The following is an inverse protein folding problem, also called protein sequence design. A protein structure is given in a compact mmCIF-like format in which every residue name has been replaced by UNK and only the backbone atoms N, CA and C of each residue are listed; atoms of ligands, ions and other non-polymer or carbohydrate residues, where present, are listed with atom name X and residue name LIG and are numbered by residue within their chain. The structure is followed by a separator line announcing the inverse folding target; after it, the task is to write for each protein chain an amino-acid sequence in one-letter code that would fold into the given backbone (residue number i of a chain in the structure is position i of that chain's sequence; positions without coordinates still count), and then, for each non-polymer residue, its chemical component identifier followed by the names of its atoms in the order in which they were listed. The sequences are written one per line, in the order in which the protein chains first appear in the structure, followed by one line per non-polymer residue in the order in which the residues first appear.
data_IF_539893036918
#
_entry.id   IF_539893036918
#
_cell.length_a   1.000
_cell.length_b   1.000
_cell.length_c   1.000
_cell.angle_alpha   90.00
_cell.angle_beta   90.00
_cell.angle_gamma   90.00
#
_symmetry.space_group_name_H-M   'P 1'
#
loop_
_entity.id
_entity.type
_entity.pdbx_description
1 polymer ?
#
# COMPACT_ATOMS: atom_id res chain seq x y z
N UNK A 1 -20.37 12.61 4.14
CA UNK A 1 -20.09 13.05 2.94
C UNK A 1 -18.40 12.84 3.28
N UNK A 2 -17.66 12.09 2.47
CA UNK A 2 -16.01 12.20 2.52
C UNK A 2 -15.18 13.21 1.68
N UNK A 3 -14.04 13.89 2.45
CA UNK A 3 -13.51 15.11 1.97
C UNK A 3 -12.37 14.23 1.24
N UNK A 4 -12.21 15.11 -0.03
CA UNK A 4 -10.93 14.24 -0.59
C UNK A 4 -9.42 14.82 0.18
N UNK A 5 -8.20 14.14 0.80
CA UNK A 5 -6.91 14.34 1.16
C UNK A 5 -5.66 13.76 0.39
N UNK A 6 -5.13 14.99 0.35
CA UNK A 6 -3.78 14.25 -0.67
C UNK A 6 -2.51 14.42 0.71
N UNK A 7 -1.91 13.50 0.05
CA UNK A 7 -0.31 13.30 0.75
C UNK A 7 0.57 13.11 -0.08
N UNK A 8 1.86 14.22 0.01
CA UNK A 8 2.84 13.90 -1.16
C UNK A 8 3.44 12.51 -0.08
N UNK A 9 3.60 11.44 -1.11
CA UNK A 9 4.48 9.87 -0.42
C UNK A 9 6.19 10.75 -0.60
N UNK A 10 6.76 11.53 -0.88
CA UNK A 10 8.06 12.27 -0.64
C UNK A 10 8.17 12.92 0.88
N UNK A 11 6.81 13.28 1.38
CA UNK A 11 7.02 13.82 2.80
C UNK A 11 6.67 13.00 3.61
N UNK A 12 6.18 11.51 3.46
CA UNK A 12 6.22 10.07 4.14
C UNK A 12 7.82 9.88 4.37
N UNK A 13 8.26 9.49 3.24
CA UNK A 13 9.86 9.14 3.11
C UNK A 13 10.75 10.08 3.35
N UNK A 14 10.56 11.54 3.65
CA UNK A 14 11.57 12.48 4.10
C UNK A 14 12.41 11.87 4.86
N UNK A 15 13.66 12.17 4.82
CA UNK A 15 14.91 11.55 5.75
C UNK A 15 15.19 12.60 6.94
N UNK A 16 14.26 13.61 7.33
CA UNK A 16 14.59 14.06 8.64
C UNK A 16 12.86 13.79 8.89
N UNK A 17 13.42 13.97 10.57
CA UNK A 17 12.32 13.66 11.67
C UNK A 17 11.75 14.99 11.45
N UNK A 18 10.08 15.02 11.87
CA UNK A 18 9.47 15.93 11.58
C UNK A 18 8.11 15.74 11.72
N UNK A 19 7.08 16.88 11.19
CA UNK A 19 5.80 16.70 11.34
C UNK A 19 5.09 17.13 9.86
N UNK A 20 4.01 16.58 9.42
CA UNK A 20 3.44 16.68 8.16
C UNK A 20 1.79 17.13 8.56
N UNK A 21 2.07 18.70 8.19
CA UNK A 21 0.72 19.06 8.35
C UNK A 21 -0.74 18.75 7.59
N UNK A 22 -1.81 18.45 8.29
CA UNK A 22 -2.86 17.78 8.34
C UNK A 22 -4.12 18.27 8.71
N UNK A 23 -5.14 18.41 8.41
CA UNK A 23 -6.77 19.21 9.22
C UNK A 23 -6.56 19.06 10.26
N UNK A 24 -6.36 19.97 10.90
CA UNK A 24 -6.61 19.71 12.57
C UNK A 24 -6.02 19.16 13.51
N UNK A 25 -4.43 18.83 13.11
CA UNK A 25 -3.18 18.40 13.72
C UNK A 25 -1.79 18.65 12.92
N UNK A 26 -1.08 17.41 13.40
CA UNK A 26 0.30 17.16 12.24
C UNK A 26 0.13 15.15 12.64
N UNK A 27 0.55 14.80 11.26
CA UNK A 27 1.26 13.50 11.80
C UNK A 27 2.55 13.84 11.66
N UNK A 28 3.19 12.79 12.79
CA UNK A 28 4.55 12.69 13.03
C UNK A 28 5.53 11.71 12.46
N UNK A 29 6.50 12.26 11.89
CA UNK A 29 7.61 11.08 11.40
C UNK A 29 8.68 10.74 12.31
N UNK A 30 9.33 10.10 12.49
CA UNK A 30 10.29 9.85 12.88
C UNK A 30 11.31 8.64 12.28
N UNK A 31 12.52 8.82 11.79
CA UNK A 31 13.60 8.17 10.90
C UNK A 31 14.18 7.47 11.84
N UNK A 32 14.37 6.10 11.20
CA UNK A 32 15.28 4.94 12.09
C UNK A 32 15.91 4.37 11.07
N UNK A 33 17.08 4.59 11.04
CA UNK A 33 18.40 3.91 10.30
C UNK A 33 19.23 3.40 10.49
N UNK A 34 19.83 2.01 9.92
CA UNK A 34 20.92 1.38 10.73
C UNK A 34 21.44 0.49 9.70
N UNK A 35 23.05 -0.08 10.01
CA UNK A 35 23.44 -0.90 9.12
C UNK A 35 23.81 -1.92 9.90
N UNK A 36 23.73 -2.95 9.56
CA UNK A 36 23.62 -4.86 10.36
C UNK A 36 25.58 -5.27 10.00
N UNK A 37 26.00 -5.85 10.83
CA UNK A 37 26.64 -6.84 10.38
C UNK A 37 27.19 -7.28 8.83
N UNK A 38 26.18 -7.70 8.26
CA UNK A 38 26.41 -7.76 6.40
C UNK A 38 26.41 -6.82 5.60
N UNK A 39 26.54 -5.38 6.25
CA UNK A 39 26.07 -4.57 4.96
C UNK A 39 25.10 -3.96 4.49
N UNK A 40 23.79 -4.69 5.20
CA UNK A 40 22.53 -4.54 4.57
C UNK A 40 22.17 -3.03 5.87
N UNK A 41 21.62 -2.64 5.15
CA UNK A 41 20.63 -1.19 5.60
C UNK A 41 19.29 -1.58 5.72
N UNK A 42 19.14 -0.60 7.06
CA UNK A 42 17.35 -0.91 7.43
C UNK A 42 16.92 0.45 7.52
N UNK A 43 15.99 0.99 6.46
CA UNK A 43 15.41 2.47 6.82
C UNK A 43 13.59 2.57 7.36
N UNK A 44 13.64 3.24 8.38
CA UNK A 44 11.95 2.90 8.77
C UNK A 44 11.40 4.45 8.67
N UNK A 45 10.31 4.50 8.69
CA UNK A 45 9.61 5.81 9.18
C UNK A 45 8.65 5.27 9.82
N UNK A 46 8.72 5.85 11.09
CA UNK A 46 7.89 6.05 12.35
C UNK A 46 6.28 6.81 12.03
N UNK A 47 5.28 6.56 11.68
CA UNK A 47 3.95 7.66 11.56
C UNK A 47 3.20 7.38 12.82
N UNK A 48 2.93 8.92 13.56
CA UNK A 48 2.11 8.71 14.94
C UNK A 48 1.25 10.16 14.85
N UNK A 49 0.55 10.09 15.82
CA UNK A 49 -0.49 11.25 16.40
C UNK A 49 0.45 12.05 17.01
N UNK A 50 1.55 11.48 17.35
CA UNK A 50 2.17 12.49 18.43
C UNK A 50 3.66 12.53 18.27
N UNK A 51 4.48 12.88 18.78
CA UNK A 51 5.93 13.26 18.65
C UNK A 51 6.47 12.02 19.41
N UNK A 52 7.18 10.91 18.59
CA UNK A 52 7.90 9.80 19.63
C UNK A 52 9.03 9.88 20.10
N UNK A 53 9.31 9.51 20.98
CA UNK A 53 10.92 9.25 21.37
C UNK A 53 11.64 8.46 20.29
N UNK A 54 12.82 8.99 19.87
CA UNK A 54 13.48 7.89 19.13
C UNK A 54 13.95 6.95 19.72
N UNK A 55 14.11 5.85 19.16
CA UNK A 55 13.66 4.34 19.22
C UNK A 55 15.22 3.91 19.22
N UNK A 56 15.33 3.01 20.38
CA UNK A 56 16.51 2.58 20.91
C UNK A 56 17.71 1.84 19.91
N UNK A 57 19.12 2.37 19.06
CA UNK A 57 19.64 2.39 18.59
C UNK A 57 19.55 0.87 18.22
N UNK A 58 20.34 0.64 16.56
CA UNK A 58 20.55 -0.80 16.49
C UNK A 58 22.18 -1.11 16.97
N UNK A 59 21.90 -2.25 17.54
CA UNK A 59 23.55 -2.75 17.47
C UNK A 59 23.86 -3.53 16.45
N UNK A 60 25.32 -3.14 16.21
CA UNK A 60 25.86 -3.73 14.98
C UNK A 60 25.79 -5.31 14.57
N UNK A 61 26.09 -6.05 15.97
CA UNK A 61 25.20 -7.62 16.31
C UNK A 61 23.72 -8.22 15.88
N UNK A 62 22.87 -7.17 16.07
CA UNK A 62 21.35 -7.30 15.47
C UNK A 62 21.24 -7.72 14.03
N UNK A 63 20.59 -8.87 13.65
CA UNK A 63 19.97 -8.74 12.31
C UNK A 63 18.76 -7.97 11.97
N UNK A 64 19.06 -7.66 10.95
CA UNK A 64 17.49 -6.43 10.40
C UNK A 64 16.15 -7.05 10.74
N UNK A 65 16.04 -8.63 10.63
CA UNK A 65 14.69 -9.23 11.11
C UNK A 65 14.61 -9.18 12.64
N UNK A 66 15.46 -8.97 13.48
CA UNK A 66 15.42 -9.08 14.66
C UNK A 66 14.98 -7.30 15.29
N UNK A 67 15.68 -6.54 14.69
CA UNK A 67 15.54 -5.04 14.70
C UNK A 67 14.25 -4.54 14.36
N UNK A 68 13.76 -5.00 13.18
CA UNK A 68 12.17 -4.70 12.62
C UNK A 68 11.05 -5.20 13.83
N UNK A 69 11.07 -6.66 14.04
CA UNK A 69 10.65 -7.15 15.01
C UNK A 69 10.16 -6.59 16.35
N UNK A 70 11.38 -6.20 16.89
CA UNK A 70 11.85 -5.28 18.14
C UNK A 70 10.98 -3.81 17.73
N UNK A 71 11.39 -3.11 16.85
CA UNK A 71 10.60 -2.15 16.33
C UNK A 71 9.14 -2.00 15.90
N UNK A 72 8.53 -2.91 14.95
CA UNK A 72 7.38 -2.98 15.32
C UNK A 72 6.58 -3.89 16.30
N UNK A 73 6.94 -4.52 17.63
CA UNK A 73 6.54 -4.56 18.43
C UNK A 73 6.57 -3.48 19.60
N UNK A 74 7.34 -2.05 19.18
CA UNK A 74 6.83 -1.32 20.29
C UNK A 74 6.07 -0.05 19.59
N UNK A 75 5.69 -0.13 18.30
CA UNK A 75 5.42 0.55 17.45
C UNK A 75 3.86 -0.07 16.63
N UNK A 76 2.62 0.13 16.83
CA UNK A 76 1.69 -0.72 16.88
C UNK A 76 0.87 0.66 16.05
N UNK A 77 0.03 -0.05 15.25
CA UNK A 77 -1.64 1.38 15.48
C UNK A 77 -2.33 1.01 16.69
N UNK A 78 -2.84 1.70 17.57
CA UNK A 78 -3.43 2.98 16.95
C UNK A 78 -2.45 4.06 17.11
N UNK A 79 -0.92 3.97 17.99
CA UNK A 79 0.17 4.80 18.34
C UNK A 79 0.73 5.33 17.29
N UNK A 80 1.47 4.13 16.21
CA UNK A 80 2.21 4.01 15.51
C UNK A 80 2.15 3.40 14.37
N UNK A 81 2.21 3.42 13.34
CA UNK A 81 2.53 2.38 12.00
C UNK A 81 3.80 2.60 11.72
N UNK A 82 4.82 1.55 11.37
CA UNK A 82 6.40 1.34 10.68
C UNK A 82 5.81 1.27 8.87
N UNK A 83 6.55 2.25 7.99
CA UNK A 83 7.08 2.43 6.87
C UNK A 83 8.27 1.69 6.61
N UNK A 84 8.09 0.71 6.01
CA UNK A 84 9.76 0.50 5.75
C UNK A 84 10.05 0.63 4.15
N UNK A 85 11.08 1.55 4.35
CA UNK A 85 11.03 2.69 2.90
C UNK A 85 12.37 1.78 2.31
N UNK A 86 13.06 1.02 1.90
CA UNK A 86 14.42 0.47 1.55
C UNK A 86 13.99 -1.28 1.69
N UNK A 87 12.81 -1.51 1.33
CA UNK A 87 12.16 -3.46 1.06
C UNK A 87 13.26 -4.08 0.40
N UNK A 88 14.15 -3.77 -0.48
CA UNK A 88 14.81 -4.38 -1.44
C UNK A 88 16.21 -4.76 -1.04
N UNK A 89 16.76 -3.71 -0.21
CA UNK A 89 18.48 -3.61 0.43
C UNK A 89 18.03 -4.40 1.86
N UNK A 90 16.40 -3.90 2.32
CA UNK A 90 17.09 -4.65 3.87
C UNK A 90 16.58 -6.04 3.66
N UNK A 91 15.37 -6.56 3.37
CA UNK A 91 15.13 -7.51 3.09
C UNK A 91 15.28 -8.63 1.85
N UNK A 92 14.96 -7.92 0.99
CA UNK A 92 14.41 -8.43 -0.65
C UNK A 92 13.16 -9.11 -0.73
N UNK A 93 13.20 -9.48 -1.94
CA UNK A 93 11.46 -10.11 -2.26
C UNK A 93 11.58 -11.65 -1.45
N UNK A 94 11.95 -11.75 -1.52
CA UNK A 94 12.55 -13.63 -0.60
C UNK A 94 12.27 -13.44 0.62
N UNK A 95 12.79 -12.66 1.70
CA UNK A 95 12.73 -12.21 2.49
C UNK A 95 11.25 -11.49 3.18
N UNK A 96 10.38 -10.86 2.63
CA UNK A 96 9.68 -9.95 2.99
C UNK A 96 8.42 -10.71 4.01
N UNK A 97 8.45 -11.74 4.29
CA UNK A 97 8.15 -12.59 5.34
C UNK A 97 8.61 -11.88 7.01
N UNK A 98 9.85 -11.48 7.32
CA UNK A 98 10.15 -10.63 8.24
C UNK A 98 9.52 -9.30 8.11
N UNK A 99 8.88 -8.52 7.13
CA UNK A 99 8.15 -7.41 7.19
C UNK A 99 7.19 -7.80 8.25
N UNK A 100 6.69 -8.34 9.01
CA UNK A 100 5.72 -9.01 9.58
C UNK A 100 5.42 -7.17 10.77
N UNK A 101 4.69 -6.80 10.70
CA UNK A 101 4.18 -5.65 11.94
C UNK A 101 4.67 -4.39 11.28
N UNK A 102 5.06 -4.10 9.79
CA UNK A 102 5.21 -3.34 8.88
C UNK A 102 3.41 -3.00 8.06
N UNK A 103 2.89 -1.52 9.05
CA UNK A 103 1.84 -1.47 8.15
C UNK A 103 2.27 -0.77 6.39
N UNK A 104 3.30 -0.32 6.29
CA UNK A 104 3.25 0.32 5.52
C UNK A 104 4.75 0.19 4.86
N UNK A 105 4.73 0.11 3.02
CA UNK A 105 5.73 -0.34 2.36
C UNK A 105 5.94 0.74 0.98
N UNK A 106 7.22 1.65 0.97
CA UNK A 106 7.57 2.31 -0.45
C UNK A 106 7.50 1.20 -1.92
N UNK A 107 7.19 1.90 -2.81
CA UNK A 107 6.86 1.03 -3.88
C UNK A 107 7.18 1.90 -5.27
N UNK A 108 8.33 2.83 -5.14
CA UNK A 108 8.18 3.98 -6.38
C UNK A 108 9.14 3.48 -6.82
N UNK A 109 9.80 2.07 -6.86
CA UNK A 109 10.35 2.02 -7.80
C UNK A 109 9.86 0.04 -8.25
N UNK A 110 10.72 -0.57 -9.33
CA UNK A 110 10.14 -1.82 -9.71
C UNK A 110 10.79 -3.10 -8.59
N UNK A 111 11.64 -3.10 -8.44
CA UNK A 111 12.54 -4.06 -6.77
C UNK A 111 11.41 -3.84 -5.86
N UNK A 112 10.88 -2.73 -5.17
CA UNK A 112 10.05 -2.44 -4.31
C UNK A 112 8.76 -3.30 -4.58
N UNK A 113 8.56 -2.93 -5.67
CA UNK A 113 7.00 -3.79 -6.23
C UNK A 113 7.12 -4.76 -6.06
N UNK A 114 8.08 -5.55 -6.29
CA UNK A 114 8.50 -6.76 -6.46
C UNK A 114 8.51 -6.98 -4.72
N UNK A 115 8.99 -6.59 -3.67
CA UNK A 115 8.95 -7.08 -2.54
C UNK A 115 7.79 -6.72 -2.01
N UNK A 116 6.70 -5.78 -2.64
CA UNK A 116 5.58 -5.59 -1.76
C UNK A 116 4.82 -6.97 -2.30
N UNK A 117 4.73 -7.57 -3.71
CA UNK A 117 3.90 -8.62 -4.19
C UNK A 117 4.42 -9.62 -3.33
N UNK A 118 5.36 -9.81 -3.65
CA UNK A 118 5.80 -10.96 -2.25
C UNK A 118 5.32 -11.17 -1.16
N UNK A 119 5.60 -10.11 -0.62
CA UNK A 119 4.94 -9.60 1.14
C UNK A 119 2.79 -10.28 0.88
N UNK A 120 3.02 -9.57 -0.03
CA UNK A 120 1.33 -9.84 -0.09
C UNK A 120 1.31 -11.37 -0.95
N UNK A 121 2.04 -12.24 -1.32
CA UNK A 121 1.85 -13.61 -1.73
C UNK A 121 2.08 -14.24 -0.23
N UNK A 122 2.83 -13.52 0.80
CA UNK A 122 2.76 -14.05 1.76
C UNK A 122 1.59 -14.17 3.08
N UNK A 123 0.53 -13.34 2.46
CA UNK A 123 -0.57 -13.15 3.44
C UNK A 123 -0.18 -12.12 4.29
N UNK A 124 0.71 -10.71 4.35
CA UNK A 124 1.41 -10.14 4.80
C UNK A 124 0.45 -8.79 4.33
N UNK A 125 -0.34 -7.90 5.90
CA UNK A 125 -1.49 -6.99 5.76
C UNK A 125 -0.59 -5.65 5.53
N UNK A 126 0.26 -5.75 4.34
CA UNK A 126 0.89 -4.52 3.89
C UNK A 126 0.52 -3.66 3.05
N UNK A 127 0.37 -2.04 3.01
CA UNK A 127 0.09 -1.24 1.97
C UNK A 127 1.13 -0.39 1.48
N UNK A 128 1.31 -0.17 -0.17
CA UNK A 128 1.96 -0.06 -0.72
C UNK A 128 1.87 1.86 -0.79
N UNK A 129 3.42 2.76 -0.72
CA UNK A 129 3.15 3.96 -0.91
C UNK A 129 4.17 4.20 -2.13
N UNK A 130 3.44 5.31 -3.03
CA UNK A 130 3.93 6.20 -4.10
C UNK A 130 3.58 7.31 -4.43
N UNK A 131 4.19 8.03 -5.27
CA UNK A 131 3.83 9.30 -5.95
C UNK A 131 2.77 10.27 -5.26
N UNK A 132 1.27 10.30 -5.18
CA UNK A 132 0.66 10.94 -4.20
C UNK A 132 -0.77 10.13 -3.44
N UNK A 133 -1.01 10.34 -2.22
CA UNK A 133 -2.01 9.44 -1.67
C UNK A 133 -2.96 9.84 -1.66
N UNK A 134 -4.32 9.25 -2.18
CA UNK A 134 -5.45 10.32 -2.20
C UNK A 134 -6.76 9.50 -0.71
N UNK A 135 -6.68 10.05 0.02
CA UNK A 135 -7.55 9.42 0.65
C UNK A 135 -8.85 10.18 1.06
N UNK A 136 -9.77 9.41 0.98
CA UNK A 136 -11.19 9.94 0.97
C UNK A 136 -11.85 9.93 2.87
N UNK A 137 -11.57 10.77 3.37
CA UNK A 137 -11.89 11.44 4.73
C UNK A 137 -13.54 11.83 5.22
N UNK A 138 -13.52 11.16 6.28
CA UNK A 138 -15.07 11.93 6.58
C UNK A 138 -14.54 13.30 7.61
N UNK A 139 -13.15 12.94 8.23
CA UNK A 139 -12.92 14.16 8.84
C UNK A 139 -11.56 14.11 8.85
N UNK A 140 -10.74 14.54 8.13
CA UNK A 140 -9.20 14.83 8.03
C UNK A 140 -8.33 15.12 8.75
N UNK A 141 -8.28 14.38 9.99
CA UNK A 141 -7.79 14.80 11.07
C UNK A 141 -6.27 13.63 11.27
N UNK A 142 -5.50 13.96 11.95
CA UNK A 142 -4.17 13.08 12.19
C UNK A 142 -4.20 11.31 12.37
N UNK A 143 -5.47 11.24 13.47
CA UNK A 143 -6.12 9.72 13.29
C UNK A 143 -6.85 9.12 12.48
N UNK A 144 -7.34 9.84 11.68
CA UNK A 144 -8.10 9.37 10.79
C UNK A 144 -7.02 9.06 9.02
N UNK A 145 -6.45 10.37 8.91
CA UNK A 145 -5.65 9.80 7.97
C UNK A 145 -3.98 8.85 8.44
N UNK A 146 -4.05 8.62 10.10
CA UNK A 146 -3.09 7.35 10.05
C UNK A 146 -3.95 5.77 10.33
N UNK A 147 -5.35 6.03 10.60
CA UNK A 147 -6.20 4.70 10.44
C UNK A 147 -6.76 4.59 8.92
N UNK A 148 -6.14 5.20 7.88
CA UNK A 148 -6.97 5.47 6.74
C UNK A 148 -5.59 4.81 5.63
N UNK A 149 -4.02 4.69 6.40
CA UNK A 149 -2.89 4.15 6.19
C UNK A 149 -2.70 3.28 6.70
N UNK A 150 -3.02 2.47 8.21
CA UNK A 150 -3.37 1.51 8.64
C UNK A 150 -4.06 0.19 7.99
N UNK A 151 -5.01 0.73 7.50
CA UNK A 151 -6.08 -0.37 6.59
C UNK A 151 -6.46 -0.07 4.99
N UNK A 152 -5.42 0.80 4.28
CA UNK A 152 -5.28 0.69 3.21
C UNK A 152 -6.38 1.80 2.45
N UNK A 153 -7.21 2.81 3.07
CA UNK A 153 -8.05 3.38 2.31
C UNK A 153 -7.67 4.41 1.86
N UNK A 154 -6.94 4.12 1.22
CA UNK A 154 -6.09 5.45 0.17
C UNK A 154 -6.15 4.56 -1.59
N UNK A 155 -5.44 5.55 -2.28
CA UNK A 155 -5.30 5.31 -3.44
C UNK A 155 -3.88 6.05 -3.89
N UNK A 156 -2.81 5.25 -4.24
CA UNK A 156 -1.69 5.69 -4.98
C UNK A 156 -2.01 6.49 -6.03
N UNK A 157 -1.72 7.56 -6.68
CA UNK A 157 -2.05 8.41 -8.24
C UNK A 157 -0.96 9.63 -8.26
N UNK A 158 -1.05 9.57 -10.02
CA UNK A 158 -0.25 10.17 -10.67
C UNK A 158 -1.00 10.26 -11.55
N UNK A 159 -0.98 12.03 -11.77
CA UNK A 159 -1.61 12.74 -13.27
C UNK A 159 -3.45 12.10 -13.40
N UNK A 160 -3.88 11.25 -12.37
CA UNK A 160 -5.38 10.65 -12.60
C UNK A 160 -6.44 11.20 -11.74
N UNK A 161 -6.08 12.39 -10.68
CA UNK A 161 -6.94 13.19 -9.60
C UNK A 161 -8.49 12.81 -9.84
N UNK A 162 -8.57 13.45 -10.73
CA UNK A 162 -10.25 13.33 -10.74
C UNK A 162 -10.87 12.16 -11.32
N UNK A 163 -9.89 10.71 -11.17
CA UNK A 163 -10.92 9.13 -11.16
C UNK A 163 -11.56 9.21 -10.27
N UNK A 164 -12.67 8.87 -10.01
CA UNK A 164 -13.41 8.75 -8.48
C UNK A 164 -12.85 6.98 -8.81
N UNK A 165 -12.79 6.65 -7.54
CA UNK A 165 -12.63 5.29 -7.19
C UNK A 165 -13.53 4.86 -5.87
N UNK A 166 -14.36 3.96 -5.97
CA UNK A 166 -15.53 3.81 -5.04
C UNK A 166 -15.33 2.72 -4.47
N UNK A 167 -14.96 1.94 -3.39
CA UNK A 167 -14.41 0.33 -2.37
C UNK A 167 -15.62 0.38 -1.60
N UNK A 168 -16.17 -0.95 -2.05
CA UNK A 168 -17.23 -1.32 -1.54
C UNK A 168 -16.66 -3.07 -0.44
N UNK A 169 -17.76 -3.31 0.00
CA UNK A 169 -17.47 -5.28 0.82
C UNK A 169 -17.42 -6.22 -0.62
N UNK A 170 -17.60 -5.21 -1.45
CA UNK A 170 -17.78 -6.88 -2.75
C UNK A 170 -17.03 -6.52 -3.97
N UNK A 171 -15.93 -5.08 -4.04
CA UNK A 171 -15.62 -5.00 -5.11
C UNK A 171 -14.95 -3.59 -5.04
N UNK A 172 -14.42 -3.02 -6.26
CA UNK A 172 -13.71 -1.62 -6.22
C UNK A 172 -14.18 -1.07 -7.85
N UNK A 173 -14.72 -0.40 -7.93
CA UNK A 173 -15.71 0.61 -8.87
C UNK A 173 -14.74 2.00 -9.56
N UNK A 174 -14.79 2.40 -10.57
CA UNK A 174 -13.95 3.23 -11.24
C UNK A 174 -14.93 4.35 -11.89
N UNK A 175 -14.39 5.48 -12.24
CA UNK A 175 -15.59 6.35 -13.05
C UNK A 175 -14.42 7.50 -13.16
N UNK A 176 -14.28 7.62 -14.60
CA UNK A 176 -13.63 9.22 -15.32
C UNK A 176 -14.90 9.61 -15.56
N UNK A 177 -14.51 10.71 -14.86
CA UNK A 177 -15.50 12.06 -15.06
C UNK A 177 -15.16 13.21 -16.84
N UNK A 178 -13.80 12.33 -17.07
CA UNK A 178 -13.55 12.89 -18.74
C UNK A 178 -13.30 12.17 -19.38
N UNK A 179 -14.59 10.71 -19.07
CA UNK A 179 -14.68 9.51 -19.88
C UNK A 179 -13.59 9.51 -20.82
N UNK A 180 -12.26 9.44 -20.36
CA UNK A 180 -11.02 8.56 -21.38
C UNK A 180 -11.08 7.48 -21.01
N UNK A 181 -10.40 6.42 -21.98
CA UNK A 181 -10.48 5.14 -22.03
C UNK A 181 -9.30 4.76 -21.01
N UNK A 182 -9.10 4.63 -19.63
CA UNK A 182 -8.33 4.10 -18.71
C UNK A 182 -8.08 2.55 -19.21
N UNK A 183 -6.95 2.00 -19.20
CA UNK A 183 -6.65 0.58 -18.95
C UNK A 183 -6.39 0.30 -17.94
N UNK A 184 -7.24 -1.04 -17.96
CA UNK A 184 -7.30 -1.58 -16.58
C UNK A 184 -7.36 -2.61 -16.42
N UNK A 185 -6.20 -3.23 -14.97
CA UNK A 185 -5.61 -4.54 -14.72
C UNK A 185 -6.13 -4.86 -13.40
N UNK A 186 -6.65 -6.56 -12.95
CA UNK A 186 -6.64 -6.59 -11.53
C UNK A 186 -5.30 -6.94 -10.95
N UNK A 187 -4.67 -7.20 -10.38
CA UNK A 187 -3.66 -7.15 -9.86
C UNK A 187 -3.58 -8.52 -8.91
N UNK A 188 -3.51 -9.83 -8.88
CA UNK A 188 -3.65 -10.56 -8.20
C UNK A 188 -2.66 -10.65 -7.28
N UNK A 189 -2.33 -11.88 -5.86
CA UNK A 189 -1.21 -12.93 -5.73
C UNK A 189 0.02 -12.98 -6.49
N UNK A 190 0.92 -12.87 -5.99
CA UNK A 190 2.20 -12.78 -6.89
C UNK A 190 2.56 -12.36 -7.98
N UNK A 191 1.86 -10.42 -7.97
CA UNK A 191 2.27 -10.17 -9.20
C UNK A 191 1.27 -10.37 -9.97
N UNK A 192 0.54 -11.04 -10.38
CA UNK A 192 -0.16 -11.86 -11.48
C UNK A 192 -1.44 -10.81 -12.35
N UNK A 193 -1.14 -10.06 -13.68
CA UNK A 193 -1.95 -9.36 -14.00
C UNK A 193 -3.23 -9.87 -14.79
N UNK A 194 -4.10 -9.65 -14.46
CA UNK A 194 -5.30 -9.95 -15.19
C UNK A 194 -6.10 -8.69 -16.43
N UNK A 195 -5.88 -8.22 -17.37
CA UNK A 195 -6.27 -7.10 -18.21
C UNK A 195 -7.95 -7.26 -17.78
N UNK A 196 -8.45 -6.34 -17.54
CA UNK A 196 -9.96 -6.17 -17.96
C UNK A 196 -10.81 -5.14 -18.62
N UNK A 197 -10.15 -4.59 -19.52
CA UNK A 197 -10.10 -3.73 -20.50
C UNK A 197 -9.60 -2.35 -20.73
N UNK A 198 -10.05 -1.15 -21.65
CA UNK A 198 -10.54 -0.63 -21.41
C UNK A 198 -11.65 0.42 -21.55
N UNK A 199 -11.75 0.90 -20.72
CA UNK A 199 -13.10 1.41 -19.65
C UNK A 199 -13.08 2.72 -19.18
N UNK A 200 -13.86 3.74 -19.44
CA UNK A 200 -13.93 4.91 -18.57
C UNK A 200 -14.49 4.72 -17.22
N UNK A 201 -14.97 3.97 -17.67
CA UNK A 201 -16.25 3.17 -15.99
C UNK A 201 -16.08 2.05 -16.17
N UNK A 202 -16.00 1.22 -14.86
CA UNK A 202 -16.34 -0.05 -14.59
C UNK A 202 -16.62 -0.66 -13.30
N UNK A 203 -16.15 -1.76 -12.89
CA UNK A 203 -16.15 -2.66 -11.86
C UNK A 203 -15.56 -4.01 -11.31
N UNK A 204 -14.79 -4.00 -10.53
CA UNK A 204 -14.44 -5.44 -9.90
C UNK A 204 -15.20 -5.92 -8.99
N UNK A 205 -15.41 -6.89 -9.29
CA UNK A 205 -16.46 -7.64 -8.12
C UNK A 205 -15.27 -9.00 -7.32
N UNK A 206 -15.54 -8.77 -6.49
CA UNK A 206 -14.78 -10.32 -5.40
C UNK A 206 -15.15 -11.40 -5.39
N UNK A 207 -14.66 -12.45 -6.50
CA UNK A 207 -15.55 -13.83 -6.47
C UNK A 207 -14.95 -14.61 -5.17
N UNK A 208 -14.05 -13.97 -3.94
CA UNK A 208 -13.74 -15.02 -3.05
C UNK A 208 -12.31 -15.99 -3.33
N UNK A 209 -12.07 -16.36 -4.52
CA UNK A 209 -11.12 -17.34 -4.48
C UNK A 209 -9.64 -16.57 -4.74
N UNK A 210 -9.52 -15.16 -5.48
CA UNK A 210 -8.69 -14.21 -5.24
C UNK A 210 -7.42 -14.55 -4.27
N UNK A 211 -7.94 -13.95 -3.01
CA UNK A 211 -6.88 -14.22 -1.45
C UNK A 211 -6.32 -12.57 -1.53
N UNK A 212 -6.46 -12.32 -2.37
CA UNK A 212 -6.02 -10.68 -2.72
C UNK A 212 -5.81 -10.07 -4.19
N UNK A 213 -6.45 -9.05 -4.01
CA UNK A 213 -6.62 -8.19 -5.01
C UNK A 213 -6.45 -6.82 -4.74
N UNK A 214 -5.87 -5.88 -6.29
CA UNK A 214 -5.80 -4.70 -6.16
C UNK A 214 -5.82 -4.32 -7.90
N UNK A 215 -6.31 -3.11 -7.95
CA UNK A 215 -6.93 -2.79 -8.97
C UNK A 215 -5.53 -1.88 -9.41
N UNK A 216 -5.03 -1.94 -10.82
CA UNK A 216 -4.28 -0.82 -11.65
C UNK A 216 -4.60 -0.21 -12.42
N UNK A 217 -4.94 1.07 -12.79
CA UNK A 217 -5.53 1.78 -14.08
C UNK A 217 -4.34 2.35 -14.41
N UNK A 218 -4.52 2.36 -15.54
CA UNK A 218 -3.54 3.47 -16.20
C UNK A 218 -4.22 4.28 -17.86
N UNK A 219 -3.53 5.31 -18.15
CA UNK A 219 -3.71 6.43 -19.25
C UNK A 219 -2.62 6.71 -19.65
N UNK A 220 -2.41 7.79 -20.76
CA UNK A 220 -0.94 8.50 -21.22
C UNK A 220 -1.11 9.51 -19.85
N UNK A 221 -2.15 10.16 -19.63
CA UNK A 221 -2.31 10.89 -18.51
C UNK A 221 -1.85 11.27 -17.07
N UNK A 222 -1.58 9.60 -16.80
CA UNK A 222 -1.51 8.65 -15.61
C UNK A 222 -1.78 7.38 -14.64
N UNK A 223 -1.48 7.16 -14.07
CA UNK A 223 -1.79 6.10 -13.22
C UNK A 223 -2.41 5.93 -11.79
N UNK A 224 -2.89 5.34 -11.29
CA UNK A 224 -4.12 5.09 -10.47
C UNK A 224 -3.28 3.33 -9.70
N UNK A 225 -3.07 3.21 -8.40
CA UNK A 225 -2.74 1.85 -7.75
C UNK A 225 -3.66 2.24 -6.83
N UNK A 226 -4.86 0.78 -6.12
CA UNK A 226 -5.36 0.79 -5.24
C UNK A 226 -4.58 0.23 -4.02
N UNK A 227 -4.95 -0.12 -3.33
CA UNK A 227 -4.52 -0.40 -2.05
C UNK A 227 -5.42 -2.26 -1.97
N UNK A 228 -4.45 -3.03 -1.63
CA UNK A 228 -4.73 -4.93 -1.38
C UNK A 228 -6.11 -4.93 -1.09
N UNK A 229 -6.80 -5.64 -1.15
CA UNK A 229 -7.99 -6.27 -0.97
C UNK A 229 -7.98 -7.34 -0.29
N UNK A 230 -8.07 -7.61 0.88
CA UNK A 230 -7.85 -9.23 1.33
C UNK A 230 -9.22 -9.95 1.50
N UNK A 231 -9.76 -10.86 0.66
CA UNK A 231 -10.50 -11.75 0.01
C UNK A 231 -11.05 -12.60 1.17
N UNK A 232 -11.66 -12.96 1.82
CA UNK A 232 -12.01 -14.23 2.43
C UNK A 232 -12.26 -14.92 1.64
N UNK A 233 -12.07 -16.46 1.21
CA UNK A 233 -12.99 -17.82 1.15
C UNK A 233 -14.25 -17.91 1.11
N UNK A 234 -15.17 -17.81 0.29
CA UNK A 234 -16.85 -18.11 0.61
C UNK A 234 -16.90 -19.72 0.78
N UNK A 235 -17.63 -20.08 1.95
CA UNK A 235 -17.67 -21.34 2.03
C UNK A 235 -18.50 -21.84 0.98
N UNK A 236 -18.13 -23.12 0.34
CA UNK A 236 -18.77 -23.68 -0.53
C UNK A 236 -18.15 -23.50 -1.68
N UNK A 237 -17.57 -22.34 -2.44
CA UNK A 237 -16.70 -21.86 -3.92
C UNK A 237 -16.32 -23.36 -4.22
N UNK A 238 -16.70 -24.55 -5.75
CA UNK A 238 -16.06 -25.11 -6.42
C UNK A 238 -14.92 -24.48 -7.01
N UNK A 239 -14.29 -25.13 -7.67
CA UNK A 239 -12.70 -24.77 -7.67
C UNK A 239 -12.76 -23.52 -9.39
N UNK A 240 -12.25 -22.52 -9.61
CA UNK A 240 -12.30 -21.68 -10.23
C UNK A 240 -12.81 -21.63 -11.56
N UNK A 241 -13.02 -20.98 -11.74
CA UNK A 241 -14.18 -21.29 -13.14
C UNK A 241 -12.67 -21.58 -14.01
N UNK A 242 -12.51 -21.59 -15.07
CA UNK A 242 -11.73 -21.71 -16.11
C UNK A 242 -11.58 -20.64 -16.97
N UNK A 243 -10.63 -20.10 -17.12
CA UNK A 243 -10.67 -18.50 -18.03
C UNK A 243 -11.75 -18.21 -18.92
N UNK A 244 -12.48 -17.49 -18.59
CA UNK A 244 -12.99 -16.96 -20.33
C UNK A 244 -12.69 -17.08 -21.38
N UNK A 245 -13.20 -18.26 -21.85
CA UNK A 245 -12.63 -18.65 -23.53
C UNK A 245 -13.15 -17.17 -24.05
N UNK A 246 -11.87 -16.92 -24.88
CA UNK A 246 -12.51 -16.10 -26.00
C UNK A 246 -13.49 -16.57 -26.91
N UNK A 247 -14.59 -16.26 -27.52
CA UNK A 247 -14.78 -16.32 -28.26
C UNK A 247 -14.37 -16.27 -29.23
N UNK A 248 -14.98 -17.16 -30.30
CA UNK A 248 -14.11 -17.19 -31.88
C UNK A 248 -14.48 -15.68 -32.67
N UNK A 249 -13.29 -14.99 -32.65
CA UNK A 249 -13.15 -13.70 -33.96
C UNK A 249 -14.29 -14.17 -34.97
N UNK A 250 -14.58 -13.81 -35.54
CA UNK A 250 -16.16 -13.81 -36.47
C UNK A 250 -15.07 -12.46 -37.55
#
# INVERSE_FOLDING_TARGET
MTIPFRIDSAELLALEPGAIAVPGGNLYRQRFYGTCDRGRSLDLRLLSREALSAPAPMLESEGIEAVLARIAAGHRYPDALVLLVNPEAALGPQHMVHAQGCGLVAIDGPERLACWDEALAKGLPIYGLRDYLHLELNRPQPSAVLAALAFGNFSCRRGLDQVVITEDRFGVSWQDPEHRQLSVSAVLRQGFEAPLGAAAEGRWQDSGHEGVVRLYLCHDAGEIWTQPRFIMPQPGGSAPPSAPGLGPLA
#
